data_IF_776569317100
#
_entry.id   IF_776569317100
#
_cell.length_a   1.000
_cell.length_b   1.000
_cell.length_c   1.000
_cell.angle_alpha   90.00
_cell.angle_beta   90.00
_cell.angle_gamma   90.00
#
_symmetry.space_group_name_H-M   'P 1'
#
loop_
_entity.id
_entity.type
_entity.pdbx_description
1 polymer ?
#
# COMPACT_ATOMS: atom_id res chain seq x y z
N UNK A 1 -0.57 -19.11 -7.23
CA UNK A 1 -0.75 -17.63 -8.03
C UNK A 1 -0.17 -16.36 -7.14
N UNK A 2 0.70 -15.56 -7.83
CA UNK A 2 1.15 -14.49 -7.20
C UNK A 2 0.70 -13.33 -7.07
N UNK A 3 0.07 -12.47 -6.33
CA UNK A 3 -0.64 -11.29 -6.53
C UNK A 3 0.32 -10.57 -5.37
N UNK A 4 0.70 -9.32 -6.33
CA UNK A 4 1.62 -8.37 -5.60
C UNK A 4 0.12 -7.08 -5.19
N UNK A 5 -0.01 -7.25 -4.20
CA UNK A 5 -1.04 -6.48 -3.37
C UNK A 5 -0.83 -5.34 -3.54
N UNK A 6 0.66 -4.42 -3.22
CA UNK A 6 1.00 -3.37 -3.61
C UNK A 6 1.69 -2.46 -4.45
N UNK A 7 1.58 -2.18 -5.82
CA UNK A 7 2.03 -1.30 -6.31
C UNK A 7 1.47 -0.32 -6.91
N UNK A 8 1.82 0.58 -7.70
CA UNK A 8 1.49 2.21 -8.14
C UNK A 8 1.35 2.03 -9.81
N UNK A 9 0.88 2.57 -10.33
CA UNK A 9 0.62 2.94 -11.98
C UNK A 9 1.74 3.96 -12.22
N UNK A 10 2.79 4.20 -12.48
CA UNK A 10 3.68 5.11 -11.81
C UNK A 10 4.67 5.23 -13.22
N UNK A 11 5.27 6.37 -13.13
CA UNK A 11 6.21 7.30 -14.16
C UNK A 11 7.48 6.08 -14.38
N UNK A 12 7.57 6.04 -15.99
CA UNK A 12 8.68 5.44 -16.81
C UNK A 12 9.63 6.40 -16.44
N UNK A 13 9.48 7.88 -16.81
CA UNK A 13 10.21 8.88 -16.25
C UNK A 13 9.65 10.41 -15.65
N UNK A 14 10.04 11.13 -15.07
CA UNK A 14 9.49 12.11 -14.66
C UNK A 14 8.03 13.25 -15.10
N UNK A 15 8.19 12.28 -16.75
CA UNK A 15 7.15 12.94 -17.83
C UNK A 15 6.46 11.65 -18.71
N UNK A 16 6.83 10.65 -18.45
CA UNK A 16 6.42 9.24 -19.14
C UNK A 16 5.67 8.50 -18.29
N UNK A 17 4.46 7.74 -18.31
CA UNK A 17 4.12 6.76 -17.45
C UNK A 17 4.12 5.49 -17.89
N UNK A 18 4.20 4.35 -17.61
CA UNK A 18 4.08 2.82 -18.05
C UNK A 18 2.88 2.83 -18.71
N UNK A 19 2.75 2.03 -19.92
CA UNK A 19 1.82 1.78 -20.88
C UNK A 19 1.04 0.55 -19.83
N UNK A 20 -0.20 -0.03 -19.80
CA UNK A 20 -0.84 -1.37 -19.61
C UNK A 20 0.58 -2.20 -20.05
N UNK A 21 0.55 -2.63 -21.28
CA UNK A 21 1.33 -3.43 -21.69
C UNK A 21 2.79 -3.62 -21.50
N UNK A 22 3.41 -2.64 -21.09
CA UNK A 22 4.62 -2.80 -20.76
C UNK A 22 4.64 -2.94 -19.03
N UNK A 23 3.60 -1.99 -18.91
CA UNK A 23 3.31 -2.68 -16.87
C UNK A 23 3.18 -4.36 -16.76
N UNK A 24 2.07 -5.39 -17.60
CA UNK A 24 2.15 -6.70 -17.42
C UNK A 24 3.19 -7.04 -18.06
N UNK A 25 4.00 -7.00 -19.40
CA UNK A 25 5.26 -7.16 -19.53
C UNK A 25 6.24 -7.39 -18.10
N UNK A 26 6.28 -6.46 -17.56
CA UNK A 26 7.21 -6.67 -16.06
C UNK A 26 6.53 -7.76 -15.72
N UNK A 27 5.19 -7.63 -15.38
CA UNK A 27 4.52 -8.30 -13.96
C UNK A 27 5.49 -9.88 -14.71
N UNK A 28 4.92 -10.33 -16.01
CA UNK A 28 5.07 -11.62 -16.80
C UNK A 28 7.06 -12.19 -16.14
N UNK A 29 7.98 -11.07 -16.59
CA UNK A 29 9.25 -11.53 -16.30
C UNK A 29 9.08 -11.54 -14.69
N UNK A 30 8.94 -10.80 -13.75
CA UNK A 30 8.20 -10.90 -12.44
C UNK A 30 8.11 -12.26 -11.98
N UNK A 31 7.07 -13.05 -12.61
CA UNK A 31 5.88 -14.19 -12.36
C UNK A 31 5.35 -13.72 -11.76
N UNK A 32 4.48 -12.61 -11.83
CA UNK A 32 3.25 -11.97 -10.79
C UNK A 32 1.88 -12.46 -11.75
N UNK A 33 1.55 -13.02 -11.14
CA UNK A 33 -0.09 -13.26 -12.08
C UNK A 33 -1.24 -11.92 -11.72
N UNK A 34 -1.26 -11.47 -10.87
CA UNK A 34 -2.12 -10.15 -10.59
C UNK A 34 -1.09 -9.03 -9.77
N UNK A 35 -1.65 -7.61 -10.22
CA UNK A 35 -1.31 -6.62 -9.61
C UNK A 35 -2.25 -5.86 -9.03
N UNK A 36 -2.14 -5.11 -7.52
CA UNK A 36 -3.49 -4.13 -7.06
C UNK A 36 -2.22 -2.70 -7.38
N UNK A 37 -3.14 -2.01 -7.42
CA UNK A 37 -2.55 -0.89 -8.04
C UNK A 37 -3.43 0.02 -7.45
N UNK A 38 -2.49 0.99 -6.78
CA UNK A 38 -3.13 2.08 -5.93
C UNK A 38 -3.27 3.55 -6.64
N UNK A 39 -4.27 3.88 -6.41
CA UNK A 39 -4.56 5.39 -7.12
C UNK A 39 -3.88 6.49 -5.69
N UNK A 40 -3.58 7.30 -6.39
CA UNK A 40 -3.15 8.35 -5.43
C UNK A 40 -3.75 10.00 -5.65
N UNK A 41 -4.24 10.21 -4.57
CA UNK A 41 -4.90 11.50 -4.28
C UNK A 41 -3.82 11.79 -2.80
N UNK A 42 -2.74 12.61 -3.09
CA UNK A 42 -1.54 13.05 -2.05
C UNK A 42 -1.61 14.29 -2.35
N UNK A 43 -1.57 14.61 -3.53
CA UNK A 43 -1.45 16.44 -4.06
C UNK A 43 -2.70 17.11 -3.30
N UNK A 44 -2.84 17.39 -2.31
CA UNK A 44 -4.13 18.75 -1.65
C UNK A 44 -2.91 19.73 -2.10
N UNK A 45 -3.24 20.88 -2.62
CA UNK A 45 -2.80 21.85 -2.53
C UNK A 45 -2.88 22.27 -0.89
N UNK A 46 -3.79 22.26 -0.47
CA UNK A 46 -3.91 22.69 0.99
C UNK A 46 -3.09 22.09 2.08
N UNK A 47 -2.66 20.61 1.97
CA UNK A 47 -1.72 20.27 2.80
C UNK A 47 -0.78 20.32 2.71
N UNK A 48 0.14 21.30 1.38
CA UNK A 48 1.31 21.53 1.11
C UNK A 48 2.03 22.85 1.84
N UNK A 49 2.88 22.90 2.47
CA UNK A 49 3.33 24.25 3.13
C UNK A 49 3.51 25.21 2.00
N UNK A 50 2.67 26.58 2.75
CA UNK A 50 2.87 27.28 1.38
C UNK A 50 4.52 27.92 0.64
N UNK A 51 5.80 27.59 1.22
CA UNK A 51 6.91 27.72 1.01
C UNK A 51 7.07 26.41 -0.10
N UNK A 52 6.73 25.40 -0.07
CA UNK A 52 6.54 24.11 -1.16
C UNK A 52 7.46 24.89 -2.68
N UNK A 53 8.47 24.09 -2.38
CA UNK A 53 9.31 24.32 -3.26
C UNK A 53 9.08 23.59 -4.50
N UNK A 54 8.31 24.15 -6.02
CA UNK A 54 8.12 24.09 -6.88
C UNK A 54 9.24 22.67 -7.90
N UNK A 55 10.49 22.88 -7.67
CA UNK A 55 11.43 21.69 -8.16
C UNK A 55 10.81 19.98 -7.68
N UNK A 56 9.69 20.28 -6.41
CA UNK A 56 9.65 18.68 -6.04
C UNK A 56 8.56 18.40 -6.61
N UNK A 57 7.36 19.67 -7.51
CA UNK A 57 6.44 19.18 -7.77
C UNK A 57 6.20 18.29 -9.23
N UNK A 58 7.40 18.40 -9.59
CA UNK A 58 7.39 17.23 -10.89
C UNK A 58 7.00 15.90 -10.89
N UNK A 59 6.47 15.40 -9.98
CA UNK A 59 6.07 13.93 -9.43
C UNK A 59 4.39 14.07 -9.72
N UNK A 60 3.70 13.57 -10.63
CA UNK A 60 2.24 13.35 -10.62
C UNK A 60 2.09 12.78 -9.47
N UNK A 61 1.14 13.87 -8.46
CA UNK A 61 0.92 13.06 -7.39
C UNK A 61 -0.40 12.53 -7.38
N UNK A 62 -1.15 12.74 -8.35
CA UNK A 62 -2.80 12.41 -8.49
C UNK A 62 -2.54 11.71 -9.67
N UNK A 63 -3.39 10.74 -9.59
CA UNK A 63 -3.80 9.41 -10.41
C UNK A 63 -5.10 9.21 -10.08
N UNK A 64 -6.21 9.44 -10.63
CA UNK A 64 -7.50 9.82 -10.54
C UNK A 64 -8.39 8.18 -11.02
N UNK A 65 -9.54 8.54 -10.39
CA UNK A 65 -10.43 6.57 -9.58
C UNK A 65 -10.52 6.30 -11.67
N UNK A 66 -10.81 7.59 -12.60
CA UNK A 66 -11.19 7.25 -14.36
C UNK A 66 -9.66 7.03 -15.02
N UNK A 67 -8.64 7.42 -14.30
CA UNK A 67 -7.36 7.33 -15.15
C UNK A 67 -6.63 5.56 -14.27
N UNK A 68 -7.07 5.33 -13.39
CA UNK A 68 -6.79 3.75 -12.64
C UNK A 68 -7.91 2.95 -13.51
N UNK A 69 -8.85 3.50 -13.45
CA UNK A 69 -9.76 2.12 -14.25
C UNK A 69 -9.71 2.04 -15.51
N UNK A 70 -9.45 2.98 -16.08
CA UNK A 70 -8.94 3.27 -17.63
C UNK A 70 -7.51 2.43 -18.29
N UNK A 71 -7.15 2.44 -17.13
CA UNK A 71 -5.22 1.45 -17.39
C UNK A 71 -5.54 -0.16 -16.66
N UNK A 72 -6.48 -0.09 -15.85
CA UNK A 72 -6.73 -1.40 -15.37
C UNK A 72 -7.44 -2.59 -16.42
N UNK A 73 -8.78 -1.93 -16.94
CA UNK A 73 -9.25 -2.32 -17.81
C UNK A 73 -9.02 -2.59 -19.02
N UNK A 74 -7.54 -2.58 -19.40
CA UNK A 74 -6.79 -3.22 -20.55
C UNK A 74 -6.33 -4.59 -20.18
N UNK A 75 -6.28 -5.21 -19.07
CA UNK A 75 -5.88 -6.39 -18.49
C UNK A 75 -6.77 -6.59 -17.34
N UNK A 76 -8.40 -6.67 -17.21
CA UNK A 76 -9.19 -7.04 -16.24
C UNK A 76 -8.86 -7.76 -15.11
N UNK A 77 -8.68 -9.01 -15.95
CA UNK A 77 -8.06 -9.85 -14.98
C UNK A 77 -6.71 -10.13 -14.60
N UNK A 78 -5.78 -9.25 -14.82
CA UNK A 78 -4.42 -8.97 -13.93
C UNK A 78 -4.39 -7.74 -13.61
N UNK A 79 -4.72 -6.64 -13.32
CA UNK A 79 -5.19 -4.92 -13.14
C UNK A 79 -5.71 -4.83 -11.91
N UNK A 80 -6.37 -4.83 -10.63
CA UNK A 80 -6.92 -4.53 -9.77
C UNK A 80 -6.89 -3.22 -9.11
N UNK A 81 -7.58 -2.09 -9.71
CA UNK A 81 -7.54 -0.83 -9.05
C UNK A 81 -7.97 -0.58 -7.53
N UNK A 82 -7.31 0.15 -6.79
CA UNK A 82 -8.12 0.62 -5.13
C UNK A 82 -7.82 1.96 -5.46
N UNK A 83 -8.79 2.61 -4.63
CA UNK A 83 -9.08 3.86 -4.46
C UNK A 83 -8.50 4.82 -3.43
N UNK A 84 -7.90 5.77 -3.86
CA UNK A 84 -7.45 6.68 -2.50
C UNK A 84 -8.29 7.63 -2.19
N UNK A 85 -7.85 7.66 -1.00
CA UNK A 85 -9.63 8.70 0.04
C UNK A 85 -8.14 9.42 0.50
N UNK A 86 -8.94 11.38 0.76
CA UNK A 86 -8.20 11.92 1.08
C UNK A 86 -8.76 12.85 1.89
N UNK A 87 -9.35 13.10 3.08
CA UNK A 87 -10.28 13.53 4.22
C UNK A 87 -10.47 15.13 3.89
N UNK A 88 -9.87 15.69 3.38
CA UNK A 88 -9.70 17.23 2.79
C UNK A 88 -10.46 17.28 2.15
N UNK A 89 -11.16 16.49 0.52
CA UNK A 89 -12.58 16.89 0.06
C UNK A 89 -13.27 16.51 0.12
N UNK A 90 -14.30 16.89 -0.81
CA UNK A 90 -15.50 16.95 0.11
C UNK A 90 -16.08 15.64 0.08
N UNK A 91 -16.79 15.18 0.47
CA UNK A 91 -17.66 13.87 0.37
C UNK A 91 -16.51 12.24 -0.11
N UNK A 92 -15.96 12.48 0.71
CA UNK A 92 -14.82 11.14 0.93
C UNK A 92 -15.50 10.03 0.52
N UNK A 93 -16.63 8.94 1.61
CA UNK A 93 -17.36 8.66 1.30
C UNK A 93 -17.82 8.54 0.09
N UNK A 94 -18.39 9.28 -0.87
CA UNK A 94 -19.12 9.24 -2.07
C UNK A 94 -18.27 9.13 -2.94
N UNK A 95 -16.83 8.86 -2.94
CA UNK A 95 -15.85 8.73 -3.75
C UNK A 95 -15.63 7.66 -3.63
N UNK A 96 -15.67 6.54 -2.64
CA UNK A 96 -15.55 5.09 -2.35
C UNK A 96 -16.85 4.31 -2.93
N UNK A 97 -18.19 4.85 -2.66
CA UNK A 97 -19.10 4.26 -3.02
C UNK A 97 -18.97 4.46 -4.61
N UNK A 98 -18.39 5.90 -5.48
CA UNK A 98 -18.24 5.00 -7.00
C UNK A 98 -17.48 4.47 -7.49
N UNK A 99 -16.43 4.28 -6.51
CA UNK A 99 -15.28 3.79 -7.09
C UNK A 99 -15.11 2.37 -7.48
N UNK A 100 -15.74 1.49 -6.25
CA UNK A 100 -16.59 0.44 -5.93
C UNK A 100 -17.60 -0.19 -7.02
N UNK A 101 -18.41 0.70 -6.95
CA UNK A 101 -19.85 0.90 -7.74
C UNK A 101 -19.68 1.10 -9.30
N UNK A 102 -19.18 2.00 -9.96
CA UNK A 102 -19.24 2.13 -10.56
C UNK A 102 -17.46 1.83 -11.38
N UNK A 103 -16.77 1.53 -10.81
CA UNK A 103 -15.35 0.92 -11.63
C UNK A 103 -14.50 -0.26 -11.10
N UNK A 104 -15.22 -0.88 -10.16
CA UNK A 104 -15.34 -2.26 -9.73
C UNK A 104 -13.56 -2.43 -8.45
N UNK A 105 -13.15 -1.05 -8.35
CA UNK A 105 -12.16 -0.92 -7.47
C UNK A 105 -12.38 -1.91 -5.99
N UNK A 106 -11.51 -2.47 -5.62
CA UNK A 106 -11.87 -3.32 -4.30
C UNK A 106 -10.74 -3.10 -2.77
N UNK A 107 -10.27 -2.01 -2.95
CA UNK A 107 -10.11 -0.88 -1.48
C UNK A 107 -10.00 -0.19 -1.86
N UNK A 108 -9.32 0.59 -0.24
CA UNK A 108 -9.75 2.32 -0.36
C UNK A 108 -8.19 2.23 0.64
N UNK A 109 -7.35 3.31 -0.08
CA UNK A 109 -5.92 3.50 -0.07
C UNK A 109 -5.65 5.01 0.80
N UNK A 110 -5.35 5.06 2.41
CA UNK A 110 -5.25 6.21 2.76
C UNK A 110 -3.33 6.52 3.14
N UNK A 111 -3.09 7.68 2.84
CA UNK A 111 -2.12 8.40 2.92
C UNK A 111 -2.08 9.47 3.57
N UNK A 112 -1.75 8.96 5.20
CA UNK A 112 -1.87 10.70 6.14
C UNK A 112 -0.81 11.25 5.94
N UNK A 113 0.42 11.04 5.61
CA UNK A 113 1.45 11.96 5.84
C UNK A 113 0.93 13.36 4.76
N UNK A 114 0.25 13.17 3.89
CA UNK A 114 -0.80 14.30 3.50
C UNK A 114 -1.23 15.43 4.04
N UNK A 115 -1.17 14.69 5.11
CA UNK A 115 -1.65 16.24 6.44
C UNK A 115 -3.06 15.80 7.29
N UNK A 116 -3.41 14.86 7.50
CA UNK A 116 -4.79 13.81 8.77
C UNK A 116 -3.79 12.77 9.09
N UNK A 117 -4.83 12.39 10.42
CA UNK A 117 -4.73 11.54 10.82
C UNK A 117 -5.61 10.21 10.21
N UNK A 118 -4.85 8.84 10.88
CA UNK A 118 -5.69 7.76 9.95
C UNK A 118 -7.60 7.62 10.88
N UNK A 119 -7.37 8.30 12.34
CA UNK A 119 -8.33 8.19 13.11
C UNK A 119 -9.45 9.70 12.87
N UNK A 120 -8.85 10.63 12.00
CA UNK A 120 -9.76 11.58 11.71
C UNK A 120 -11.21 11.67 11.45
N UNK A 121 -11.86 12.44 12.30
CA UNK A 121 -13.18 12.37 12.57
C UNK A 121 -14.16 12.32 10.68
N UNK A 122 -13.45 13.03 10.23
CA UNK A 122 -14.03 13.67 8.58
C UNK A 122 -13.88 11.55 7.96
N UNK A 123 -12.90 10.96 8.40
CA UNK A 123 -13.17 9.47 7.88
C UNK A 123 -14.12 8.75 8.35
N UNK A 124 -14.93 9.37 9.72
CA UNK A 124 -16.00 7.94 10.55
C UNK A 124 -17.00 7.48 9.32
N UNK A 125 -17.37 8.25 8.02
CA UNK A 125 -18.11 7.85 7.38
C UNK A 125 -18.00 7.10 6.35
N UNK A 126 -16.45 7.21 5.82
CA UNK A 126 -15.55 6.31 5.05
C UNK A 126 -15.25 4.71 5.43
N UNK A 127 -15.43 4.74 6.96
CA UNK A 127 -14.77 3.59 7.35
C UNK A 127 -16.44 2.83 7.48
N UNK A 128 -17.52 3.45 7.89
CA UNK A 128 -18.60 3.01 7.83
C UNK A 128 -19.21 2.49 6.62
N UNK A 129 -18.89 3.04 5.58
CA UNK A 129 -19.04 2.48 4.17
C UNK A 129 -18.23 1.46 3.54
N UNK A 130 -16.77 1.56 4.03
CA UNK A 130 -16.18 0.23 3.69
C UNK A 130 -16.39 -0.38 4.44
N UNK A 131 -16.96 -1.00 5.77
CA UNK A 131 -17.17 -2.05 6.92
C UNK A 131 -18.52 -2.46 5.85
N UNK A 132 -19.39 -2.00 5.84
CA UNK A 132 -20.70 -2.07 4.97
C UNK A 132 -20.64 -2.63 3.76
N UNK A 133 -19.85 -2.30 2.91
CA UNK A 133 -19.20 -2.96 1.85
C UNK A 133 -18.14 -4.33 1.86
N UNK A 134 -17.88 -4.37 2.55
CA UNK A 134 -16.52 -5.29 3.00
C UNK A 134 -15.30 -4.79 2.53
N UNK A 135 -14.88 -3.74 2.26
CA UNK A 135 -13.98 -3.08 1.71
C UNK A 135 -12.57 -2.77 2.64
N UNK A 136 -11.86 -3.72 2.32
CA UNK A 136 -10.41 -3.13 2.93
C UNK A 136 -10.12 -1.70 3.25
N UNK A 137 -9.53 -1.23 4.15
CA UNK A 137 -8.95 -0.11 4.15
C UNK A 137 -7.30 -0.11 4.17
N UNK A 138 -6.75 0.26 3.15
CA UNK A 138 -5.15 0.10 3.59
C UNK A 138 -4.23 1.38 4.00
N UNK A 139 -3.86 1.78 4.96
CA UNK A 139 -3.21 2.63 5.56
C UNK A 139 -1.76 2.76 5.32
N UNK A 140 -0.90 3.86 5.15
CA UNK A 140 0.71 3.91 4.85
C UNK A 140 0.43 4.01 5.88
N UNK A 141 1.52 3.47 6.85
CA UNK A 141 2.27 3.78 7.90
C UNK A 141 3.79 3.89 8.18
N UNK A 142 4.34 4.60 9.15
CA UNK A 142 5.95 4.66 9.06
C UNK A 142 6.62 5.90 8.50
N UNK A 143 7.33 5.44 7.42
CA UNK A 143 8.59 6.94 7.25
C UNK A 143 7.16 7.20 5.95
N UNK A 144 7.56 8.45 5.60
CA UNK A 144 6.84 9.45 4.73
C UNK A 144 7.80 8.72 3.49
N UNK A 145 6.78 8.63 2.21
CA UNK A 145 7.18 8.82 0.93
C UNK A 145 8.46 9.67 -0.17
N UNK A 146 7.76 11.12 0.59
CA UNK A 146 8.34 12.17 -0.59
C UNK A 146 8.59 13.07 0.82
N UNK A 147 9.38 13.89 0.42
CA UNK A 147 9.98 15.04 1.40
C UNK A 147 9.19 16.20 1.99
N UNK A 148 8.00 16.55 0.98
CA UNK A 148 7.08 17.67 1.84
C UNK A 148 5.77 17.17 2.30
N UNK A 149 5.90 15.56 2.60
CA UNK A 149 5.29 15.35 3.47
C UNK A 149 5.08 15.20 4.93
N UNK A 150 4.47 14.70 5.86
CA UNK A 150 4.50 14.97 7.74
C UNK A 150 4.24 13.33 7.95
N UNK A 151 5.52 13.17 8.12
CA UNK A 151 5.71 11.74 8.85
C UNK A 151 5.01 11.96 10.42
N UNK A 152 4.83 12.66 10.63
CA UNK A 152 4.04 12.38 12.02
C UNK A 152 2.48 11.90 12.12
N UNK A 153 2.08 12.00 10.83
CA UNK A 153 0.74 11.04 10.75
C UNK A 153 0.87 9.97 10.80
N UNK A 154 1.68 9.62 10.03
CA UNK A 154 1.98 7.70 10.02
C UNK A 154 2.36 7.09 11.48
N UNK A 155 2.23 7.31 12.43
CA UNK A 155 2.20 6.80 13.70
C UNK A 155 1.13 5.49 13.81
N UNK A 156 1.73 4.59 13.80
CA UNK A 156 0.71 3.50 13.84
C UNK A 156 -0.45 3.32 15.00
N UNK A 157 0.23 3.85 16.10
CA UNK A 157 -1.26 3.93 17.21
C UNK A 157 -2.25 4.78 16.57
N UNK A 158 -2.38 5.46 15.43
CA UNK A 158 -3.23 6.29 15.25
C UNK A 158 -4.39 5.63 14.83
N UNK A 159 -4.32 3.93 14.17
CA UNK A 159 -5.06 2.77 13.46
C UNK A 159 -5.52 1.82 14.81
N UNK A 160 -4.91 1.94 15.71
CA UNK A 160 -5.75 1.46 16.66
C UNK A 160 -6.59 1.94 17.11
N UNK A 161 -7.57 3.37 17.53
CA UNK A 161 -8.97 3.81 17.67
C UNK A 161 -9.77 3.03 16.60
N UNK A 162 -9.40 3.33 15.13
CA UNK A 162 -10.12 2.84 14.04
C UNK A 162 -10.69 1.27 13.97
N UNK A 163 -9.31 0.28 14.44
CA UNK A 163 -9.97 -1.26 14.43
C UNK A 163 -10.42 -1.30 15.62
N UNK A 164 -10.16 -0.37 16.71
CA UNK A 164 -11.20 -0.82 17.83
C UNK A 164 -12.66 -0.61 17.80
N UNK A 165 -13.19 0.58 16.91
CA UNK A 165 -13.98 1.32 16.55
C UNK A 165 -15.06 0.81 15.35
N UNK A 166 -14.24 0.19 14.79
CA UNK A 166 -14.48 -0.91 13.59
C UNK A 166 -14.12 -1.92 13.42
N UNK A 167 -14.76 -3.22 14.57
CA UNK A 167 -13.61 -4.64 14.34
C UNK A 167 -14.46 -5.21 13.36
N UNK A 168 -15.74 -5.15 12.29
CA UNK A 168 -15.60 -5.44 11.12
C UNK A 168 -14.86 -5.11 9.90
N UNK A 169 -14.40 -4.10 10.24
CA UNK A 169 -13.25 -3.62 9.21
C UNK A 169 -11.55 -4.28 8.60
N UNK A 170 -11.77 -4.84 7.83
CA UNK A 170 -10.68 -4.91 7.56
C UNK A 170 -9.94 -3.75 7.33
N UNK A 171 -8.50 -3.89 8.22
CA UNK A 171 -7.47 -2.27 7.63
C UNK A 171 -6.48 -3.01 7.82
N UNK A 172 -5.68 -2.77 6.60
CA UNK A 172 -4.18 -3.13 5.95
C UNK A 172 -3.28 -2.47 6.75
N UNK A 173 -2.34 -2.16 7.42
CA UNK A 173 -0.89 -1.71 7.92
C UNK A 173 0.31 -1.83 7.12
N UNK A 174 0.96 -0.48 5.98
CA UNK A 174 1.79 -0.39 5.30
C UNK A 174 3.07 -0.61 5.88
N UNK A 175 3.95 -1.10 5.38
CA UNK A 175 5.69 -0.92 5.83
C UNK A 175 5.89 -1.32 6.92
N UNK A 176 5.79 -1.74 7.93
CA UNK A 176 6.02 -2.53 9.27
C UNK A 176 6.03 -1.57 10.18
N UNK A 177 5.75 -0.05 9.67
CA UNK A 177 5.84 1.59 10.74
C UNK A 177 6.65 1.97 10.77
N UNK A 178 8.19 1.09 10.42
CA UNK A 178 9.74 2.18 10.64
C UNK A 178 9.50 3.58 10.64
N UNK A 179 9.90 4.08 11.63
CA UNK A 179 10.79 3.79 12.48
C UNK A 179 9.89 3.20 13.90
N UNK A 180 8.55 3.52 13.91
CA UNK A 180 7.69 3.40 15.21
C UNK A 180 7.34 1.20 15.07
N UNK A 181 8.23 0.31 15.20
CA UNK A 181 8.04 -0.66 14.41
C UNK A 181 7.45 -1.68 15.45
N UNK A 182 7.88 -1.08 16.97
CA UNK A 182 7.57 -1.96 17.92
C UNK A 182 5.93 -1.11 18.30
N UNK A 183 5.41 -0.28 17.94
CA UNK A 183 4.43 0.55 18.23
C UNK A 183 3.20 -0.76 16.92
N UNK A 184 3.81 -0.52 15.93
CA UNK A 184 3.43 -1.60 14.74
C UNK A 184 2.90 -2.38 15.11
N UNK A 185 3.83 -3.47 15.80
CA UNK A 185 3.80 -4.60 15.78
C UNK A 185 2.54 -4.83 17.22
N UNK A 186 3.00 -4.13 17.80
CA UNK A 186 1.95 -4.03 19.19
C UNK A 186 -0.07 -4.13 18.58
N UNK A 187 0.07 -2.52 18.08
CA UNK A 187 -1.23 -2.62 17.38
C UNK A 187 -1.66 -3.42 16.70
N UNK A 188 -0.80 -4.51 15.65
CA UNK A 188 -1.31 -5.29 15.02
C UNK A 188 -1.32 -6.64 15.83
N UNK A 189 -0.84 -6.46 16.52
CA UNK A 189 -1.23 -8.03 17.64
C UNK A 189 -2.06 -7.58 18.17
N UNK A 190 -2.57 -6.47 18.94
CA UNK A 190 -3.98 -6.67 19.77
C UNK A 190 -5.22 -6.18 19.04
N UNK A 191 -5.25 -6.01 17.58
CA UNK A 191 -6.35 -6.21 16.74
C UNK A 191 -6.58 -6.79 15.52
N UNK A 192 -7.55 -8.00 16.37
CA UNK A 192 -6.94 -9.28 15.29
C UNK A 192 -7.80 -8.46 13.71
N UNK A 193 -8.16 -7.56 13.25
CA UNK A 193 -8.98 -6.67 11.88
C UNK A 193 -7.94 -6.37 11.08
N UNK A 194 -7.07 -6.30 11.51
CA UNK A 194 -5.60 -5.54 11.05
C UNK A 194 -4.83 -6.72 10.44
N UNK A 195 -4.51 -6.69 9.57
CA UNK A 195 -3.65 -6.99 8.14
C UNK A 195 -2.31 -6.64 7.88
N UNK A 196 -1.47 -6.97 7.38
CA UNK A 196 0.18 -6.02 7.14
C UNK A 196 0.17 -6.88 6.11
N UNK A 197 0.77 -5.36 5.05
CA UNK A 197 1.48 -5.11 4.12
C UNK A 197 3.07 -5.19 4.24
N UNK A 198 3.81 -5.76 3.92
CA UNK A 198 5.21 -6.20 4.40
C UNK A 198 5.88 -5.14 2.76
N UNK A 199 5.43 -4.44 2.19
CA UNK A 199 6.28 -4.09 0.92
C UNK A 199 6.97 -3.14 1.83
N UNK A 200 7.85 -2.39 1.22
CA UNK A 200 9.29 -2.18 1.74
C UNK A 200 10.11 -2.16 2.20
N UNK A 201 9.79 -3.34 3.24
CA UNK A 201 10.47 -3.72 4.83
C UNK A 201 12.24 -4.24 3.97
N UNK A 202 12.43 -4.40 2.48
CA UNK A 202 14.11 -4.68 2.49
C UNK A 202 14.34 -3.50 1.82
N UNK A 203 13.99 -2.06 1.46
CA UNK A 203 14.15 -1.14 1.14
C UNK A 203 14.36 -0.28 2.26
N UNK A 204 13.55 -0.23 3.49
CA UNK A 204 13.89 -0.17 4.88
C UNK A 204 15.59 -0.18 5.11
N UNK A 205 15.51 -1.34 5.25
CA UNK A 205 16.72 -2.14 5.84
C UNK A 205 17.88 -1.81 5.15
N UNK A 206 18.19 -1.71 3.73
CA UNK A 206 19.32 -0.97 2.86
C UNK A 206 19.61 0.21 2.58
N UNK A 207 18.03 0.71 2.72
CA UNK A 207 18.32 2.66 3.19
C UNK A 207 19.22 2.82 4.27
N UNK A 208 18.24 2.09 5.54
CA UNK A 208 19.51 2.80 7.07
C UNK A 208 19.93 1.67 7.39
N UNK A 209 20.71 1.03 6.08
CA UNK A 209 22.33 -0.67 6.76
C UNK A 209 21.30 -0.60 7.78
N UNK A 210 20.15 -1.13 8.30
CA UNK A 210 19.61 -2.06 9.24
C UNK A 210 19.43 -3.93 8.88
N UNK A 211 21.02 -4.49 8.49
CA UNK A 211 20.86 -5.77 7.97
C UNK A 211 19.97 -6.75 9.06
N UNK A 212 18.89 -7.32 8.26
CA UNK A 212 18.14 -8.35 9.29
C UNK A 212 16.99 -7.74 9.64
N UNK A 213 16.59 -6.62 9.62
CA UNK A 213 15.11 -5.80 9.66
C UNK A 213 14.44 -6.29 9.29
N UNK A 214 14.06 -6.46 8.12
CA UNK A 214 12.87 -7.67 6.80
C UNK A 214 12.59 -8.33 7.83
N UNK A 215 13.65 -8.99 8.32
CA UNK A 215 13.60 -10.86 8.61
C UNK A 215 12.98 -10.79 10.11
N UNK A 216 13.75 -9.96 10.78
CA UNK A 216 13.20 -9.53 12.24
C UNK A 216 11.60 -9.39 12.13
N UNK A 217 11.26 -8.65 11.76
CA UNK A 217 10.25 -8.45 11.52
C UNK A 217 8.63 -9.23 11.39
N UNK A 218 9.53 -9.78 9.94
CA UNK A 218 8.34 -10.80 8.87
C UNK A 218 8.28 -11.83 10.47
N UNK A 219 9.32 -12.32 10.61
CA UNK A 219 9.50 -13.38 11.92
C UNK A 219 9.06 -13.28 13.18
N UNK A 220 8.79 -12.62 13.60
CA UNK A 220 7.89 -11.63 14.76
C UNK A 220 6.73 -11.84 14.74
N UNK A 221 6.18 -10.92 13.72
CA UNK A 221 4.89 -11.26 13.29
C UNK A 221 4.11 -12.55 12.57
N UNK A 222 4.77 -13.67 11.87
CA UNK A 222 4.56 -14.92 11.74
C UNK A 222 4.09 -15.49 13.02
N UNK A 223 5.33 -15.06 14.23
CA UNK A 223 5.08 -15.82 15.40
C UNK A 223 3.95 -15.25 16.27
N UNK A 224 4.04 -14.09 16.30
CA UNK A 224 2.69 -13.36 17.12
C UNK A 224 0.91 -13.02 16.64
N UNK A 225 0.90 -13.35 14.96
CA UNK A 225 -0.17 -13.35 14.56
C UNK A 225 -0.44 -14.17 13.48
N UNK A 226 0.80 -15.21 13.40
CA UNK A 226 0.10 -15.94 11.63
C UNK A 226 0.70 -15.81 10.67
N UNK A 227 1.21 -16.33 10.01
CA UNK A 227 1.16 -16.19 8.41
C UNK A 227 0.05 -15.33 7.69
N UNK A 228 -0.96 -15.76 8.12
CA UNK A 228 -2.41 -15.75 7.32
C UNK A 228 -3.28 -14.11 7.62
N UNK A 229 -2.71 -13.39 8.04
CA UNK A 229 -2.43 -12.11 7.66
C UNK A 229 -1.54 -11.38 7.04
N UNK A 230 -0.60 -11.75 6.30
CA UNK A 230 0.09 -10.72 6.13
C UNK A 230 0.37 -11.11 4.24
N UNK A 231 0.95 -9.85 3.61
CA UNK A 231 0.59 -9.34 2.45
C UNK A 231 1.89 -9.00 1.99
N UNK A 232 2.02 -9.82 0.89
CA UNK A 232 3.09 -8.98 0.23
C UNK A 232 3.12 -8.44 -1.33
N UNK A 233 3.98 -7.14 -1.30
CA UNK A 233 3.52 -6.58 -2.65
C UNK A 233 4.74 -5.83 -3.50
N UNK A 234 5.34 -5.18 -4.44
CA UNK A 234 6.33 -4.94 -4.83
C UNK A 234 6.73 -3.59 -4.55
N UNK A 235 6.22 -2.69 -3.94
CA UNK A 235 5.78 -1.11 -4.18
C UNK A 235 5.72 -1.02 -5.54
N UNK A 236 6.28 -1.56 -6.78
CA UNK A 236 5.49 -1.45 -8.19
C UNK A 236 6.79 -0.52 -8.85
N UNK A 237 6.66 -0.20 -9.77
CA UNK A 237 7.75 0.93 -10.08
C UNK A 237 8.29 2.38 -10.22
N UNK A 238 7.58 2.61 -9.03
CA UNK A 238 7.30 3.86 -8.41
C UNK A 238 8.95 3.97 -7.82
N UNK A 239 9.88 3.00 -7.43
CA UNK A 239 11.44 2.89 -6.89
C UNK A 239 11.93 2.95 -7.98
N UNK A 240 11.93 3.57 -8.94
CA UNK A 240 13.00 3.72 -10.12
C UNK A 240 13.49 5.42 -10.02
N UNK A 241 12.67 5.88 -9.44
CA UNK A 241 12.88 7.21 -9.08
C UNK A 241 13.63 7.92 -8.41
N UNK A 242 14.69 8.90 -8.92
CA UNK A 242 15.89 9.17 -8.76
C UNK A 242 16.50 9.37 -7.23
N UNK A 243 15.14 9.65 -6.61
CA UNK A 243 14.87 10.07 -5.30
C UNK A 243 15.61 8.55 -4.10
N UNK A 244 15.42 7.77 -5.00
CA UNK A 244 15.68 6.37 -3.93
C UNK A 244 17.32 5.68 -4.32
N UNK A 245 17.73 5.93 -5.36
CA UNK A 245 19.28 5.15 -6.09
C UNK A 245 18.61 4.10 -6.71
N UNK A 246 17.51 3.54 -7.14
CA UNK A 246 17.45 2.28 -7.79
C UNK A 246 17.67 2.58 -9.20
N UNK A 247 18.38 1.61 -9.88
CA UNK A 247 18.73 1.40 -11.20
C UNK A 247 18.43 0.62 -11.90
N UNK A 248 17.40 0.00 -11.47
CA UNK A 248 16.47 -1.42 -12.50
C UNK A 248 15.57 -1.72 -12.12
N UNK A 249 14.23 -1.23 -13.04
CA UNK A 249 12.66 -1.06 -12.44
C UNK A 249 12.56 -3.13 -12.67
N UNK A 250 12.98 -3.16 -13.54
CA UNK A 250 12.88 -4.74 -14.03
C UNK A 250 13.26 -5.95 -13.27
N UNK A 251 14.12 -5.48 -11.95
CA UNK A 251 14.88 -6.47 -11.05
C UNK A 251 14.18 -6.04 -9.56
N UNK A 252 13.16 -5.00 -9.63
CA UNK A 252 12.39 -4.57 -8.53
C UNK A 252 11.41 -5.84 -8.25
N UNK A 253 10.63 -5.97 -8.63
CA UNK A 253 9.20 -6.86 -8.76
C UNK A 253 9.77 -8.30 -8.52
N UNK A 254 11.20 -8.44 -9.21
CA UNK A 254 11.56 -9.96 -8.59
C UNK A 254 12.06 -10.19 -7.60
N UNK A 255 12.61 -8.68 -6.76
CA UNK A 255 13.49 -9.22 -5.68
C UNK A 255 12.96 -9.14 -4.47
N UNK A 256 11.62 -8.54 -4.57
CA UNK A 256 10.75 -8.86 -3.06
C UNK A 256 10.14 -9.81 -2.86
N UNK A 257 9.44 -10.31 -3.79
CA UNK A 257 9.19 -11.61 -3.67
C UNK A 257 9.59 -12.94 -3.41
N UNK A 258 11.41 -12.76 -4.13
CA UNK A 258 12.57 -13.52 -3.52
C UNK A 258 12.99 -13.75 -2.10
N UNK A 259 12.28 -12.59 -1.27
CA UNK A 259 12.70 -12.38 0.20
C UNK A 259 11.69 -13.07 1.09
N UNK A 260 9.99 -13.11 1.05
CA UNK A 260 9.12 -14.18 0.87
C UNK A 260 10.07 -16.10 1.02
N UNK A 261 10.16 -16.03 0.00
CA UNK A 261 10.72 -17.77 -0.69
C UNK A 261 12.14 -18.01 0.27
N UNK A 262 13.45 -17.02 0.49
CA UNK A 262 14.47 -17.48 1.23
C UNK A 262 14.11 -17.44 2.51
N UNK A 263 13.08 -17.45 3.13
CA UNK A 263 12.83 -17.50 4.69
C UNK A 263 12.62 -18.70 4.98
N UNK A 264 13.47 -19.56 5.34
CA UNK A 264 13.73 -21.12 5.97
C UNK A 264 12.29 -21.61 7.48
N UNK A 265 12.23 -20.32 8.14
CA UNK A 265 10.91 -20.31 9.15
C UNK A 265 10.15 -20.28 8.62
N UNK A 266 9.54 -20.35 7.03
CA UNK A 266 8.27 -19.89 6.48
C UNK A 266 8.36 -21.70 5.76
N UNK A 267 7.20 -22.21 6.58
CA UNK A 267 6.60 -23.03 5.41
C UNK A 267 5.98 -23.03 4.34
N UNK A 268 5.98 -23.78 3.31
CA UNK A 268 5.17 -23.52 1.84
C UNK A 268 3.97 -23.09 1.59
N UNK A 269 3.52 -23.20 3.10
CA UNK A 269 1.71 -23.01 3.25
C UNK A 269 2.09 -21.34 3.31
N UNK A 270 2.97 -21.05 4.71
CA UNK A 270 2.93 -19.47 4.74
C UNK A 270 3.08 -18.90 3.83
N UNK A 271 4.51 -19.15 2.76
CA UNK A 271 5.13 -18.38 1.91
C UNK A 271 3.70 -18.25 0.94
N UNK A 272 2.83 -19.30 0.23
CA UNK A 272 1.78 -19.41 -0.75
C UNK A 272 0.45 -18.41 0.01
N UNK A 273 0.45 -18.44 1.28
CA UNK A 273 -0.31 -17.87 2.00
C UNK A 273 0.17 -16.03 1.81
N UNK A 274 1.16 -15.96 2.11
CA UNK A 274 1.73 -14.44 1.41
C UNK A 274 1.76 -14.10 0.66
N UNK A 275 2.36 -15.04 -0.45
CA UNK A 275 2.53 -13.82 -1.90
C UNK A 275 1.27 -14.27 -2.67
N UNK A 276 0.16 -14.59 -2.10
CA UNK A 276 -1.17 -14.90 -3.03
C UNK A 276 -2.24 -14.94 -2.08
N UNK A 277 -2.56 -16.04 -1.32
CA UNK A 277 -3.57 -16.83 -0.95
C UNK A 277 -4.07 -16.10 0.09
N UNK A 278 -3.91 -14.62 0.79
CA UNK A 278 -4.03 -13.70 1.66
C UNK A 278 -5.08 -12.99 1.39
N UNK A 279 -4.32 -12.05 -0.32
CA UNK A 279 -4.48 -11.04 -0.75
C UNK A 279 -5.94 -11.39 -1.80
N UNK A 280 -5.88 -13.37 -1.98
CA UNK A 280 -7.57 -13.57 -3.16
C UNK A 280 -8.41 -13.33 -1.76
N UNK A 281 -7.74 -13.66 -0.71
CA UNK A 281 -9.42 -14.02 0.66
C UNK A 281 -9.42 -12.59 0.85
N UNK A 282 -8.66 -11.61 1.23
CA UNK A 282 -9.69 -10.05 1.87
C UNK A 282 -9.96 -9.72 0.43
N UNK A 283 -9.38 -9.89 -1.18
CA UNK A 283 -10.31 -9.13 -1.73
C UNK A 283 -11.06 -10.16 -2.43
N UNK A 284 -12.02 -10.76 -2.14
CA UNK A 284 -12.82 -11.65 -2.61
C UNK A 284 -12.85 -11.93 -4.32
N UNK A 285 -11.47 -12.36 -4.58
CA UNK A 285 -10.98 -12.63 -5.73
C UNK A 285 -11.96 -14.58 -5.90
#
# INVERSE_FOLDING_TARGET
MIIDFHAHPDFKTPSELYSPDEFVAGMDQGSVDVTCLFGNDQADPGSCPPWRDERFMDVPTNFSDEELFAFCRHYPDRLIGFTSINPNRYQPERKVERAIKEFGMKAVKLYPHSGFFPNDSRLIRTYEVCSHLGIPVVIHTGMKAVRWQWMKYNQPIYVDEIATNFPDLNIVMCHGGYPWTEEFITVVYTNPNIWVDLTFLERIEDTFLLPGLAENIIRRLVKLIGAQRLLWGSEGPYMTLPLYGSHDPSNYQVSQYKLVKRFDFLNEKDKADILGNNAARLLKL
#
